data_IF_486167955352
#
_entry.id   IF_486167955352
#
_cell.length_a   1.000
_cell.length_b   1.000
_cell.length_c   1.000
_cell.angle_alpha   90.00
_cell.angle_beta   90.00
_cell.angle_gamma   90.00
#
_symmetry.space_group_name_H-M   'P 1'
#
loop_
_entity.id
_entity.type
_entity.pdbx_description
1 polymer ?
#
# COMPACT_ATOMS: atom_id res chain seq x y z
N UNK A 1 -13.72 -35.28 1.00
CA UNK A 1 -13.21 -34.93 1.96
C UNK A 1 -11.70 -33.81 1.77
N UNK A 2 -10.37 -34.65 1.43
CA UNK A 2 -9.20 -33.38 1.69
C UNK A 2 -9.70 -32.97 0.45
N UNK A 3 -9.74 -33.35 -1.31
CA UNK A 3 -9.88 -32.33 -1.75
C UNK A 3 -11.05 -31.27 -1.78
N UNK A 4 -12.23 -31.26 -0.98
CA UNK A 4 -12.83 -30.26 -0.67
C UNK A 4 -12.12 -28.77 0.55
N UNK A 5 -12.02 -29.84 1.79
CA UNK A 5 -11.01 -28.59 2.14
C UNK A 5 -9.55 -28.27 1.69
N UNK A 6 -9.47 -28.72 0.49
CA UNK A 6 -7.91 -28.06 0.12
C UNK A 6 -8.68 -26.69 -0.86
N UNK A 7 -9.90 -26.95 -1.83
CA UNK A 7 -10.59 -25.90 -1.83
C UNK A 7 -11.42 -24.23 -1.29
N UNK A 8 -11.31 -25.48 -0.05
CA UNK A 8 -11.94 -23.84 1.11
C UNK A 8 -10.61 -23.29 1.61
N UNK A 9 -9.68 -23.96 1.50
CA UNK A 9 -8.33 -23.53 2.11
C UNK A 9 -7.92 -22.70 1.05
N UNK A 10 -7.73 -22.57 0.36
CA UNK A 10 -7.54 -21.64 -1.25
C UNK A 10 -8.58 -20.42 -1.49
N UNK A 11 -9.79 -20.96 -1.33
CA UNK A 11 -10.76 -19.78 -1.07
C UNK A 11 -10.49 -19.02 0.00
N UNK A 12 -10.06 -19.30 1.29
CA UNK A 12 -9.98 -18.29 1.95
C UNK A 12 -8.83 -17.44 1.75
N UNK A 13 -7.91 -18.43 1.38
CA UNK A 13 -6.52 -17.11 1.15
C UNK A 13 -6.49 -16.13 -0.02
N UNK A 14 -7.51 -16.80 -1.13
CA UNK A 14 -8.11 -15.30 -2.45
C UNK A 14 -8.92 -15.17 -1.57
N UNK A 15 -9.57 -14.82 -0.91
CA UNK A 15 -10.60 -13.80 -0.34
C UNK A 15 -10.24 -12.77 0.66
N UNK A 16 -9.01 -13.71 1.72
CA UNK A 16 -8.23 -12.51 2.27
C UNK A 16 -7.40 -11.82 2.21
N UNK A 17 -6.74 -11.85 0.08
CA UNK A 17 -5.90 -10.68 -0.15
C UNK A 17 -6.75 -9.50 -0.82
N UNK A 18 -8.01 -9.44 -0.84
CA UNK A 18 -8.52 -8.52 -0.99
C UNK A 18 -9.21 -8.09 0.13
N UNK A 19 -9.50 -8.36 0.97
CA UNK A 19 -9.62 -7.41 2.42
C UNK A 19 -8.65 -6.44 2.65
N UNK A 20 -7.53 -6.18 2.37
CA UNK A 20 -6.43 -5.63 3.33
C UNK A 20 -7.03 -4.15 2.86
N UNK A 21 -7.21 -3.25 3.69
CA UNK A 21 -7.09 -1.77 3.91
C UNK A 21 -6.49 -1.24 2.78
N UNK A 22 -6.81 0.14 2.49
CA UNK A 22 -5.70 0.93 1.52
C UNK A 22 -4.82 1.17 2.04
N UNK A 23 -3.28 0.50 1.85
CA UNK A 23 -2.00 1.14 2.58
C UNK A 23 -2.69 2.99 3.13
N UNK A 24 -1.58 2.95 4.03
CA UNK A 24 -1.31 3.88 4.79
C UNK A 24 -1.64 5.07 4.00
N UNK A 25 -0.05 5.49 3.09
CA UNK A 25 0.77 6.07 1.89
C UNK A 25 -0.54 6.61 0.75
N UNK A 26 -1.57 5.43 0.87
CA UNK A 26 -2.89 6.14 -0.16
C UNK A 26 -3.61 6.56 0.13
N UNK A 27 -4.03 6.94 1.49
CA UNK A 27 -5.01 7.40 1.87
C UNK A 27 -4.63 8.88 1.98
N UNK A 28 -6.05 10.13 2.38
CA UNK A 28 -5.79 11.63 2.51
C UNK A 28 -4.81 11.63 3.31
N UNK A 29 -4.84 11.40 4.60
CA UNK A 29 -4.22 11.34 5.66
C UNK A 29 -2.58 11.11 5.89
N UNK A 30 -2.45 10.09 4.68
CA UNK A 30 -0.85 9.46 4.99
C UNK A 30 -0.09 10.14 3.60
N UNK A 31 -1.29 10.87 2.64
CA UNK A 31 -0.32 11.38 1.82
C UNK A 31 0.05 12.76 2.25
N UNK A 32 -0.81 13.72 3.21
CA UNK A 32 -0.43 14.71 3.69
C UNK A 32 0.97 14.51 4.45
N UNK A 33 1.04 13.70 5.61
CA UNK A 33 1.72 12.77 6.47
C UNK A 33 3.10 12.66 5.60
N UNK A 34 3.01 12.01 4.45
CA UNK A 34 4.14 11.78 3.59
C UNK A 34 5.21 12.94 2.90
N UNK A 35 3.89 14.05 2.30
CA UNK A 35 4.38 15.37 1.50
C UNK A 35 5.10 15.81 2.61
N UNK A 36 4.77 15.94 4.40
CA UNK A 36 5.64 16.90 5.11
C UNK A 36 6.90 16.42 5.41
N UNK A 37 7.18 15.09 5.82
CA UNK A 37 8.05 14.86 5.63
C UNK A 37 9.46 14.74 4.47
N UNK A 38 8.59 14.30 3.35
CA UNK A 38 9.42 14.50 2.24
C UNK A 38 9.57 15.68 1.82
N UNK A 39 9.32 17.36 2.26
CA UNK A 39 9.60 18.59 2.70
C UNK A 39 10.36 18.25 3.29
N UNK A 40 10.14 18.19 4.63
CA UNK A 40 12.05 18.16 5.17
C UNK A 40 13.03 17.15 4.88
N UNK A 41 13.43 16.06 4.37
CA UNK A 41 13.49 15.46 3.93
C UNK A 41 14.75 15.89 2.96
N UNK A 42 13.84 16.21 1.82
CA UNK A 42 14.45 16.80 0.47
C UNK A 42 14.27 18.43 -0.16
N UNK A 43 14.30 19.05 1.50
CA UNK A 43 14.17 20.15 1.26
C UNK A 43 12.92 20.86 0.35
N UNK A 44 11.71 20.56 0.38
CA UNK A 44 10.77 20.83 -0.44
C UNK A 44 10.76 20.49 -1.51
N UNK A 45 11.80 19.50 -2.18
CA UNK A 45 11.90 19.36 -3.77
C UNK A 45 10.59 17.77 -3.79
N UNK A 46 10.09 18.49 -4.74
CA UNK A 46 9.17 17.49 -5.67
C UNK A 46 9.69 16.32 -5.74
N UNK A 47 8.90 15.23 -5.72
CA UNK A 47 9.27 14.27 -6.60
C UNK A 47 9.36 14.03 -8.24
N UNK A 48 8.90 14.93 -8.63
CA UNK A 48 9.40 14.84 -10.48
C UNK A 48 10.75 16.13 -10.06
N UNK A 49 11.60 16.69 -9.51
CA UNK A 49 12.25 17.49 -9.05
C UNK A 49 13.43 16.44 -9.00
N UNK A 50 13.55 15.55 -8.16
CA UNK A 50 14.41 14.69 -7.79
C UNK A 50 14.40 13.12 -8.93
N UNK A 51 13.55 13.57 -10.19
CA UNK A 51 13.88 12.20 -11.34
C UNK A 51 15.26 12.75 -11.66
N UNK A 52 16.02 11.67 -11.31
CA UNK A 52 17.76 11.63 -11.95
C UNK A 52 17.23 11.90 -13.48
N UNK A 53 18.20 12.39 -14.56
CA UNK A 53 18.18 12.01 -15.73
C UNK A 53 18.82 10.38 -16.34
#
# INVERSE_FOLDING_TARGET
MRKITGLLLVLFIVLGACATPKPYYKTAKGKKKTKYYNDIQFGGKSASQMKKP
#
